data_IF_997118082813
#
_entry.id   IF_997118082813
#
_cell.length_a   1.000
_cell.length_b   1.000
_cell.length_c   1.000
_cell.angle_alpha   90.00
_cell.angle_beta   90.00
_cell.angle_gamma   90.00
#
_symmetry.space_group_name_H-M   'P 1'
#
loop_
_entity.id
_entity.type
_entity.pdbx_description
1 polymer ?
#
# COMPACT_ATOMS: atom_id res chain seq x y z
N UNK A 1 1.57 21.98 -19.93
CA UNK A 1 2.45 21.08 -19.58
C UNK A 1 3.33 21.61 -18.05
N UNK A 2 4.15 22.25 -18.23
CA UNK A 2 5.24 22.69 -16.83
C UNK A 2 4.03 22.89 -16.21
N UNK A 3 2.56 24.01 -15.72
CA UNK A 3 1.83 24.30 -14.85
C UNK A 3 1.41 22.87 -14.06
N UNK A 4 1.06 21.67 -15.01
CA UNK A 4 0.27 20.53 -14.72
C UNK A 4 1.14 20.13 -13.81
N UNK A 5 2.45 19.85 -14.69
CA UNK A 5 3.94 19.03 -13.79
C UNK A 5 4.53 19.83 -12.14
N UNK A 6 4.09 21.08 -12.22
CA UNK A 6 4.18 22.02 -11.17
C UNK A 6 3.45 21.30 -9.97
N UNK A 7 1.89 21.72 -10.14
CA UNK A 7 0.97 21.17 -9.73
C UNK A 7 0.97 19.57 -9.01
N UNK A 8 1.16 18.50 -10.21
CA UNK A 8 1.25 17.43 -9.83
C UNK A 8 2.77 17.23 -8.52
N UNK A 9 3.29 17.83 -8.94
CA UNK A 9 4.98 17.41 -8.28
C UNK A 9 4.48 18.21 -6.70
N UNK A 10 4.02 19.56 -6.41
CA UNK A 10 3.21 19.83 -5.13
C UNK A 10 2.53 18.83 -4.14
N UNK A 11 1.07 18.96 -5.15
CA UNK A 11 0.64 17.48 -4.42
C UNK A 11 1.24 16.14 -4.08
N UNK A 12 2.51 15.80 -4.98
CA UNK A 12 2.37 14.62 -5.11
C UNK A 12 3.42 14.64 -3.53
N UNK A 13 4.24 15.80 -3.39
CA UNK A 13 5.58 15.53 -2.26
C UNK A 13 4.38 15.93 -0.96
N UNK A 14 3.20 17.53 -1.17
CA UNK A 14 2.69 17.03 -0.04
C UNK A 14 2.19 15.45 0.70
N UNK A 15 1.52 14.86 0.04
CA UNK A 15 1.35 13.59 -0.08
C UNK A 15 1.65 12.34 0.88
N UNK A 16 3.44 12.26 -0.05
CA UNK A 16 4.17 11.57 0.51
C UNK A 16 4.67 12.15 1.81
N UNK A 17 4.99 13.51 2.50
CA UNK A 17 4.89 13.87 3.82
C UNK A 17 3.63 13.30 4.41
N UNK A 18 2.37 13.14 3.90
CA UNK A 18 1.30 12.94 4.80
C UNK A 18 1.66 11.55 5.35
N UNK A 19 1.58 10.56 4.01
CA UNK A 19 1.92 9.17 4.14
C UNK A 19 3.11 9.37 5.10
N UNK A 20 4.08 9.40 5.55
CA UNK A 20 5.13 9.32 6.54
C UNK A 20 5.14 9.61 7.30
N UNK A 21 4.32 10.59 7.43
CA UNK A 21 4.05 11.13 9.16
C UNK A 21 3.07 10.54 9.79
N UNK A 22 1.77 10.14 8.39
CA UNK A 22 0.87 8.92 9.55
C UNK A 22 1.71 7.59 9.38
N UNK A 23 2.28 7.15 8.74
CA UNK A 23 3.09 5.91 9.35
C UNK A 23 4.00 5.99 10.66
N UNK A 24 4.80 7.00 10.43
CA UNK A 24 5.15 7.18 12.17
C UNK A 24 4.34 7.49 13.12
N UNK A 25 3.15 7.87 13.02
CA UNK A 25 2.19 8.11 14.11
C UNK A 25 1.84 7.10 14.38
N UNK A 26 1.81 6.05 13.35
CA UNK A 26 1.19 4.69 13.88
C UNK A 26 1.72 4.11 14.63
N UNK A 27 3.38 3.51 13.62
CA UNK A 27 4.38 3.33 14.92
C UNK A 27 4.61 3.73 16.23
N UNK A 28 4.33 4.91 16.58
CA UNK A 28 4.83 5.11 17.98
C UNK A 28 3.44 5.36 18.82
N UNK A 29 2.36 5.18 17.85
CA UNK A 29 1.42 4.32 19.05
C UNK A 29 1.19 2.81 19.27
N UNK A 30 2.02 1.86 18.46
CA UNK A 30 2.27 0.67 18.62
C UNK A 30 3.43 0.61 19.25
N UNK A 31 4.55 1.13 19.39
CA UNK A 31 5.79 0.98 20.33
C UNK A 31 5.39 1.28 21.88
N UNK A 32 4.16 2.19 21.87
CA UNK A 32 3.39 2.12 23.07
C UNK A 32 3.12 1.29 24.32
N UNK A 33 2.15 0.23 23.02
CA UNK A 33 1.54 -0.47 23.57
C UNK A 33 2.24 -2.34 23.40
N UNK A 34 3.16 -2.02 23.09
CA UNK A 34 3.65 -3.54 22.34
C UNK A 34 5.37 -3.89 23.75
N UNK A 35 4.81 -4.72 24.01
CA UNK A 35 5.28 -5.04 25.59
C UNK A 35 6.54 -6.38 25.13
N UNK A 36 6.41 -6.81 23.92
CA UNK A 36 7.38 -7.57 23.50
C UNK A 36 9.28 -6.87 23.07
N UNK A 37 9.96 -7.81 23.86
CA UNK A 37 11.50 -6.85 23.97
C UNK A 37 11.83 -7.54 22.10
N UNK A 38 11.78 -8.85 22.48
CA UNK A 38 12.10 -9.72 20.86
C UNK A 38 12.17 -9.42 19.78
N UNK A 39 12.87 -8.66 18.74
CA UNK A 39 12.44 -8.78 17.38
C UNK A 39 11.21 -6.90 17.86
N UNK A 40 11.64 -6.71 18.46
CA UNK A 40 10.25 -5.03 18.58
C UNK A 40 10.94 -3.86 17.76
N UNK A 41 11.97 -3.93 17.37
CA UNK A 41 12.70 -3.02 16.02
C UNK A 41 11.90 -3.39 14.60
N UNK A 42 11.99 -4.78 14.37
CA UNK A 42 11.55 -4.97 12.81
C UNK A 42 9.93 -4.84 12.58
N UNK A 43 9.50 -5.52 14.25
CA UNK A 43 8.06 -4.71 14.09
C UNK A 43 7.33 -3.96 13.83
N UNK A 44 8.36 -3.17 14.27
CA UNK A 44 7.97 -1.84 14.10
C UNK A 44 7.90 -1.09 12.76
N UNK A 45 9.49 -1.41 12.31
CA UNK A 45 9.85 -1.45 10.99
C UNK A 45 8.68 -1.79 9.83
N UNK A 46 8.00 -2.87 10.21
CA UNK A 46 6.83 -3.81 9.75
C UNK A 46 5.53 -2.62 9.41
N UNK A 47 5.22 -1.98 10.93
CA UNK A 47 3.96 -1.42 11.09
C UNK A 47 4.11 -0.32 10.02
N UNK A 48 5.41 0.43 10.02
CA UNK A 48 5.72 1.88 9.51
C UNK A 48 5.65 1.32 8.33
N UNK A 49 6.06 0.48 7.53
CA UNK A 49 5.70 0.20 6.41
C UNK A 49 4.49 -0.08 5.74
N UNK A 50 3.84 -1.10 6.60
CA UNK A 50 2.40 -1.00 5.92
C UNK A 50 1.55 -0.04 6.15
N UNK A 51 1.47 0.77 7.17
CA UNK A 51 0.91 1.86 6.98
C UNK A 51 0.97 2.73 6.31
N UNK A 52 2.30 3.11 5.96
CA UNK A 52 2.48 4.18 4.67
C UNK A 52 1.95 3.34 3.35
N UNK A 53 2.03 2.27 2.94
CA UNK A 53 1.25 1.93 2.27
C UNK A 53 0.01 1.42 1.90
N UNK A 54 -0.78 1.56 3.26
CA UNK A 54 -2.17 1.36 3.26
C UNK A 54 -2.42 3.70 2.82
N UNK A 55 -2.20 4.12 3.65
CA UNK A 55 -1.97 5.60 3.28
C UNK A 55 -2.23 5.80 1.76
N UNK A 56 -0.58 5.55 1.08
CA UNK A 56 -0.46 5.72 -0.38
C UNK A 56 -1.46 5.21 -1.01
N UNK A 57 -2.04 3.83 -0.99
CA UNK A 57 -3.24 2.99 -1.58
C UNK A 57 -4.60 4.15 -1.65
N UNK A 58 -5.01 4.38 -0.27
CA UNK A 58 -5.63 5.27 0.03
C UNK A 58 -5.72 6.83 -0.85
N UNK A 59 -4.97 7.31 -0.38
CA UNK A 59 -4.51 8.65 -1.10
C UNK A 59 -4.83 8.17 -2.42
N UNK A 60 -4.28 7.25 -3.76
CA UNK A 60 -4.15 7.30 -5.31
C UNK A 60 -5.45 7.31 -4.99
N UNK A 61 -6.57 6.30 -4.53
CA UNK A 61 -8.14 6.72 -4.75
C UNK A 61 -8.54 7.60 -4.91
N UNK A 62 -9.01 8.32 -3.46
CA UNK A 62 -9.28 9.49 -3.30
C UNK A 62 -8.97 10.45 -3.90
N UNK A 63 -7.66 10.87 -4.20
CA UNK A 63 -7.38 12.10 -5.60
C UNK A 63 -7.76 11.43 -7.18
N UNK A 64 -8.19 10.19 -7.14
CA UNK A 64 -7.90 10.02 -8.88
C UNK A 64 -9.60 10.90 -9.05
N UNK A 65 -9.35 11.35 -10.22
CA UNK A 65 -10.52 11.98 -11.00
C UNK A 65 -11.58 10.65 -11.51
N UNK A 66 -11.64 9.64 -11.71
CA UNK A 66 -12.43 9.03 -11.60
C UNK A 66 -13.08 8.70 -11.22
N UNK A 67 -12.58 8.14 -9.85
CA UNK A 67 -13.43 7.91 -8.50
C UNK A 67 -14.52 9.12 -7.87
N UNK A 68 -13.86 10.43 -8.28
CA UNK A 68 -14.38 11.59 -7.97
C UNK A 68 -15.70 11.53 -9.30
N UNK A 69 -15.40 11.50 -10.09
CA UNK A 69 -16.74 10.99 -11.26
C UNK A 69 -17.84 10.04 -11.07
N UNK A 70 -17.17 8.81 -10.99
CA UNK A 70 -18.11 7.65 -10.50
C UNK A 70 -18.96 8.14 -9.42
N UNK A 71 -18.07 8.89 -7.69
CA UNK A 71 -18.60 9.13 -6.78
C UNK A 71 -19.92 10.03 -6.69
N UNK A 72 -19.89 11.26 -7.47
CA UNK A 72 -20.13 12.30 -7.39
C UNK A 72 -21.01 12.99 -8.63
N UNK A 73 -21.04 12.29 -9.77
CA UNK A 73 -21.73 12.48 -10.49
C UNK A 73 -23.31 11.79 -9.79
N UNK A 74 -24.19 12.18 -10.98
CA UNK A 74 -25.85 12.36 -10.05
C UNK A 74 -26.45 10.87 -10.05
N UNK A 75 -25.96 10.25 -8.89
CA UNK A 75 -26.38 8.78 -8.52
C UNK A 75 -27.07 8.28 -7.33
N UNK A 76 -28.19 7.46 -7.19
CA UNK A 76 -28.27 7.45 -6.61
C UNK A 76 -27.70 6.34 -5.25
N UNK A 77 -27.93 7.70 -3.98
CA UNK A 77 -27.30 7.41 -2.56
C UNK A 77 -27.08 5.90 -2.21
N UNK A 78 -27.62 4.61 -2.53
CA UNK A 78 -27.34 3.33 -2.89
C UNK A 78 -26.28 3.22 -3.35
N UNK A 79 -26.20 3.35 -4.37
CA UNK A 79 -25.41 3.39 -6.05
C UNK A 79 -23.83 3.52 -5.37
N UNK A 80 -23.83 5.14 -4.83
CA UNK A 80 -22.45 5.70 -4.43
C UNK A 80 -22.38 5.28 -3.08
N UNK A 81 -22.72 4.53 -2.35
CA UNK A 81 -22.61 3.62 -0.73
C UNK A 81 -21.80 2.35 -1.48
N UNK A 82 -22.32 1.75 -2.35
CA UNK A 82 -22.00 0.24 -3.21
C UNK A 82 -20.58 0.74 -3.80
N UNK A 83 -20.25 1.96 -4.43
CA UNK A 83 -18.79 1.56 -4.82
C UNK A 83 -17.78 2.13 -3.77
N UNK A 84 -18.43 2.83 -2.92
CA UNK A 84 -17.16 2.94 -1.72
C UNK A 84 -16.97 2.08 -1.28
N UNK A 85 -17.81 1.18 -0.65
CA UNK A 85 -17.89 -0.11 -0.31
C UNK A 85 -16.88 -0.95 -1.24
N UNK A 86 -17.20 -1.22 -2.65
CA UNK A 86 -16.33 -1.79 -3.47
C UNK A 86 -14.84 -1.61 -3.62
N UNK A 87 -14.19 -0.15 -3.66
CA UNK A 87 -13.05 0.64 -3.15
C UNK A 87 -12.61 0.14 -2.38
N UNK A 88 -13.09 0.09 -1.27
CA UNK A 88 -12.36 -0.06 0.22
C UNK A 88 -12.38 -1.55 0.38
N UNK A 89 -13.01 -2.59 -0.21
CA UNK A 89 -12.50 -4.14 -0.86
C UNK A 89 -11.33 -4.13 -1.90
N UNK A 90 -10.94 -3.27 -3.15
CA UNK A 90 -10.37 -2.96 -3.83
C UNK A 90 -9.05 -2.96 -2.91
N UNK A 91 -8.62 -1.90 -2.26
CA UNK A 91 -7.54 -1.23 -1.73
C UNK A 91 -7.57 -2.20 -0.53
N UNK A 92 -8.16 -3.17 0.14
CA UNK A 92 -8.15 -4.52 0.86
C UNK A 92 -7.43 -5.56 0.22
N UNK A 93 -8.19 -5.86 -0.87
CA UNK A 93 -7.08 -7.30 -2.33
C UNK A 93 -5.91 -6.45 -2.81
N UNK A 94 -5.98 -5.22 -3.02
CA UNK A 94 -4.39 -4.85 -3.61
C UNK A 94 -3.33 -4.97 -2.39
N UNK A 95 -3.63 -4.39 -1.08
CA UNK A 95 -2.46 -4.34 0.18
C UNK A 95 -2.47 -5.67 0.08
N UNK A 96 -3.30 -6.43 0.78
CA UNK A 96 -3.21 -7.86 1.00
C UNK A 96 -2.39 -8.93 -0.11
N UNK A 97 -2.75 -8.40 -1.85
CA UNK A 97 -1.57 -9.08 -2.64
C UNK A 97 -0.08 -8.78 -2.61
N UNK A 98 -0.09 -7.35 -2.37
CA UNK A 98 1.41 -6.75 -2.03
C UNK A 98 1.78 -7.33 -1.18
N UNK A 99 1.17 -7.18 0.09
CA UNK A 99 1.77 -8.51 1.17
C UNK A 99 2.26 -10.03 0.87
N UNK A 100 1.34 -10.84 0.38
CA UNK A 100 1.49 -12.15 -0.54
C UNK A 100 2.80 -12.09 -1.35
N UNK A 101 2.65 -11.07 -2.46
CA UNK A 101 3.56 -10.90 -3.24
C UNK A 101 5.43 -11.19 -3.00
N UNK A 102 5.64 -9.84 -1.64
CA UNK A 102 6.68 -8.97 -1.06
C UNK A 102 7.05 -10.74 -0.14
N UNK A 103 5.86 -11.53 0.91
CA UNK A 103 6.31 -12.91 1.10
C UNK A 103 6.94 -14.25 0.07
N UNK A 104 6.28 -14.29 -1.07
CA UNK A 104 6.55 -14.57 -2.25
C UNK A 104 8.22 -14.65 -2.47
N UNK A 105 8.14 -13.52 -2.72
CA UNK A 105 9.68 -13.12 -2.69
C UNK A 105 10.88 -13.45 -1.98
N UNK A 106 10.96 -13.13 -0.77
CA UNK A 106 11.38 -13.91 0.33
C UNK A 106 11.39 -15.30 0.29
N UNK A 107 10.58 -15.96 0.21
CA UNK A 107 10.65 -17.49 0.32
C UNK A 107 11.54 -18.23 -0.77
N UNK A 108 11.38 -17.28 -2.35
CA UNK A 108 12.17 -17.61 -3.08
C UNK A 108 13.58 -17.73 -3.13
N UNK A 109 14.11 -16.19 -2.11
CA UNK A 109 15.05 -16.29 -1.92
C UNK A 109 15.40 -16.77 -1.14
N UNK A 110 14.81 -17.84 0.04
CA UNK A 110 15.22 -18.52 1.25
C UNK A 110 15.59 -19.79 0.34
N UNK A 111 16.15 -20.50 -0.58
CA UNK A 111 15.90 -21.64 -1.01
C UNK A 111 15.65 -22.53 0.30
N UNK A 112 14.24 -23.06 0.28
CA UNK A 112 14.40 -24.00 1.42
C UNK A 112 13.97 -24.82 0.15
N UNK A 113 15.01 -25.85 -0.19
CA UNK A 113 15.61 -27.07 -0.46
C UNK A 113 13.97 -28.13 -0.77
N UNK A 114 12.53 -27.84 0.40
CA UNK A 114 11.84 -28.14 0.62
C UNK A 114 11.04 -27.30 0.93
N UNK A 115 10.23 -26.59 -0.03
CA UNK A 115 9.32 -25.96 0.01
C UNK A 115 8.58 -26.64 -1.17
N UNK A 116 7.40 -27.09 -0.54
CA UNK A 116 6.01 -27.58 -1.95
C UNK A 116 6.10 -26.38 -2.93
N UNK A 117 6.00 -26.62 -4.14
CA UNK A 117 5.95 -25.55 -5.30
C UNK A 117 4.85 -24.80 -5.07
N UNK A 118 3.58 -25.54 -4.42
CA UNK A 118 2.32 -25.23 -4.36
C UNK A 118 2.39 -23.75 -3.15
N UNK A 119 2.95 -23.77 -2.43
CA UNK A 119 3.32 -22.84 -0.81
C UNK A 119 4.14 -21.48 -1.40
N UNK A 120 4.73 -21.70 -2.69
CA UNK A 120 5.12 -20.15 -3.44
C UNK A 120 4.32 -19.77 -3.96
N UNK A 121 2.63 -20.50 -4.53
CA UNK A 121 2.06 -19.23 -5.03
C UNK A 121 1.01 -18.27 -4.08
N UNK A 122 0.77 -17.44 -4.57
CA UNK A 122 0.43 -16.07 -4.14
C UNK A 122 -0.92 -16.15 -3.63
N UNK A 123 -1.77 -16.83 -4.74
CA UNK A 123 -3.31 -17.93 -3.62
C UNK A 123 -2.73 -18.24 -2.54
N UNK A 124 -1.82 -19.21 -2.49
CA UNK A 124 -1.20 -19.93 -1.27
C UNK A 124 -1.52 -18.76 0.10
N UNK A 125 0.03 -18.40 -0.36
CA UNK A 125 0.30 -17.46 1.14
C UNK A 125 -0.97 -16.25 1.30
N UNK A 126 -2.01 -15.73 0.27
CA UNK A 126 -2.97 -14.80 0.63
C UNK A 126 -4.26 -15.48 1.37
N UNK A 127 -4.29 -16.87 0.78
CA UNK A 127 -4.62 -17.83 1.92
C UNK A 127 -4.60 -18.39 3.35
N UNK A 128 -3.45 -18.46 3.57
CA UNK A 128 -3.10 -19.11 4.63
C UNK A 128 -1.67 -17.88 5.45
N UNK A 129 -2.08 -17.24 5.60
CA UNK A 129 -1.30 -15.57 6.09
C UNK A 129 -0.45 -15.79 7.80
N UNK A 130 -0.95 -16.81 7.97
CA UNK A 130 -0.14 -17.23 9.73
C UNK A 130 0.47 -18.25 9.70
N UNK A 131 0.75 -18.95 8.40
CA UNK A 131 1.88 -20.10 8.33
C UNK A 131 3.25 -19.68 7.89
N UNK A 132 2.84 -18.02 7.39
CA UNK A 132 4.17 -17.20 7.11
C UNK A 132 4.31 -16.12 8.28
N UNK A 133 3.76 -15.88 9.39
CA UNK A 133 4.26 -14.95 9.91
C UNK A 133 5.59 -14.57 10.26
N UNK A 134 6.30 -15.62 10.65
CA UNK A 134 7.31 -15.36 10.76
C UNK A 134 8.38 -14.51 9.82
N UNK A 135 7.93 -15.02 8.33
CA UNK A 135 8.41 -14.00 7.53
C UNK A 135 8.79 -12.26 7.71
N UNK A 136 7.00 -12.03 7.78
CA UNK A 136 6.80 -10.45 7.82
C UNK A 136 7.58 -10.02 8.95
N UNK A 137 8.44 -10.42 9.30
CA UNK A 137 9.53 -9.97 10.47
C UNK A 137 10.70 -10.35 10.23
N UNK A 138 11.12 -10.05 9.36
CA UNK A 138 12.47 -10.32 8.22
C UNK A 138 13.29 -8.99 8.57
N UNK A 139 14.80 -9.16 7.85
CA UNK A 139 15.16 -7.77 7.07
C UNK A 139 15.12 -7.96 5.46
N UNK A 140 15.14 -9.18 5.01
CA UNK A 140 14.91 -9.43 3.79
C UNK A 140 13.85 -9.09 3.38
N UNK A 141 12.21 -9.23 4.26
CA UNK A 141 10.53 -8.85 3.72
C UNK A 141 10.49 -7.24 3.87
N UNK A 142 11.46 -6.60 5.00
CA UNK A 142 11.33 -5.09 5.33
C UNK A 142 12.57 -4.26 4.05
N UNK A 143 12.84 -5.08 3.30
CA UNK A 143 14.17 -4.60 2.27
C UNK A 143 13.06 -4.64 0.94
N UNK A 144 12.05 -5.29 0.88
CA UNK A 144 11.83 -5.57 -0.35
C UNK A 144 10.47 -4.54 -0.32
N UNK A 145 9.72 -4.17 1.48
CA UNK A 145 8.73 -3.63 1.35
C UNK A 145 8.87 -2.24 1.34
N UNK A 146 10.33 -2.07 1.71
CA UNK A 146 10.65 -0.25 1.13
C UNK A 146 10.42 -0.37 -0.18
N UNK A 147 11.23 -1.33 -1.19
CA UNK A 147 11.23 -0.96 -2.40
C UNK A 147 9.87 -1.28 -3.43
N UNK A 148 9.10 -2.38 -2.90
CA UNK A 148 7.50 -2.09 -3.37
C UNK A 148 6.83 -0.55 -3.04
N UNK A 149 7.26 -0.25 -2.01
CA UNK A 149 6.75 1.03 -1.33
C UNK A 149 6.85 1.89 -2.14
N UNK A 150 8.30 2.49 -3.12
CA UNK A 150 8.96 3.21 -3.62
C UNK A 150 8.07 3.46 -4.74
N UNK A 151 7.87 2.10 -5.51
CA UNK A 151 7.74 1.66 -6.51
C UNK A 151 6.43 2.30 -6.65
N UNK A 152 5.00 1.47 -5.67
CA UNK A 152 4.09 2.24 -5.71
C UNK A 152 3.85 3.95 -5.32
N UNK A 153 4.79 4.25 -4.63
CA UNK A 153 4.83 5.75 -4.78
C UNK A 153 5.17 6.28 -6.15
N UNK A 154 6.50 5.86 -6.93
CA UNK A 154 6.12 6.20 -7.92
C UNK A 154 5.33 6.11 -9.07
N UNK A 155 4.70 5.04 -9.04
CA UNK A 155 3.37 5.01 -9.65
C UNK A 155 2.36 5.69 -9.08
N UNK A 156 1.95 6.11 -7.83
CA UNK A 156 1.01 7.25 -7.52
C UNK A 156 1.54 8.14 -7.79
N UNK A 157 3.05 8.75 -8.35
CA UNK A 157 3.14 10.09 -8.77
C UNK A 157 2.66 10.64 -10.41
N UNK A 158 2.96 8.82 -11.18
CA UNK A 158 2.40 8.80 -12.26
C UNK A 158 0.67 8.62 -12.50
N UNK A 159 0.18 8.19 -11.86
CA UNK A 159 -0.97 8.42 -11.55
C UNK A 159 -1.84 9.95 -11.46
N UNK A 160 -1.09 10.41 -10.41
CA UNK A 160 -1.48 12.05 -9.99
C UNK A 160 -1.60 12.59 -11.04
N UNK A 161 -0.28 12.60 -11.89
CA UNK A 161 -0.19 13.67 -12.85
C UNK A 161 -0.62 13.14 -14.34
N UNK A 162 -1.58 11.83 -14.61
CA UNK A 162 -2.11 11.71 -15.65
C UNK A 162 -3.54 12.19 -15.07
N UNK A 163 -4.10 12.29 -14.07
CA UNK A 163 -5.26 12.88 -13.61
C UNK A 163 -5.42 13.96 -13.87
N UNK A 164 -4.45 15.06 -13.20
CA UNK A 164 -4.35 16.58 -13.27
C UNK A 164 -4.01 16.93 -14.49
N UNK A 165 -3.23 15.87 -15.52
CA UNK A 165 -3.57 16.19 -16.78
C UNK A 165 -4.96 16.31 -17.29
N UNK A 166 -5.68 15.39 -17.13
CA UNK A 166 -6.83 15.15 -17.58
C UNK A 166 -8.11 15.71 -17.56
N UNK A 167 -7.41 16.63 -15.89
CA UNK A 167 -8.49 18.09 -15.63
C UNK A 167 -8.12 19.14 -15.89
N UNK A 168 -6.36 19.73 -16.52
CA UNK A 168 -6.17 20.75 -16.85
C UNK A 168 -6.07 20.68 -18.55
N UNK A 169 -6.34 19.75 -19.11
CA UNK A 169 -6.58 19.50 -20.51
C UNK A 169 -7.43 18.56 -21.41
N UNK A 170 -8.32 18.97 -21.53
CA UNK A 170 -9.38 18.11 -21.67
C UNK A 170 -9.11 18.04 -23.27
#
# INVERSE_FOLDING_TARGET
MYKVLSISLALYVFLEILCHVFALVARKIVSRSDTQKLNHPLHLQFIQQSFYRTMLLVSIVLMSHFYTELAFFEQNDWIRLGLSILIILMILLVFWWINAFIVRQVVLKQQYAVTAVFKQKISYIMRHPLQFKSLYITTEYLSISVWMNRFLSALAFILLFIDIHILFSP
#
